data_IF_404642386440
#
_entry.id   IF_404642386440
#
_cell.length_a   1.000
_cell.length_b   1.000
_cell.length_c   1.000
_cell.angle_alpha   90.00
_cell.angle_beta   90.00
_cell.angle_gamma   90.00
#
_symmetry.space_group_name_H-M   'P 1'
#
loop_
_entity.id
_entity.type
_entity.pdbx_description
1 polymer ?
#
# COMPACT_ATOMS: atom_id res chain seq x y z
N UNK A 1 -14.76 -21.87 2.85
CA UNK A 1 -15.57 -22.37 4.42
C UNK A 1 -14.44 -21.37 5.19
N UNK A 2 -14.87 -20.98 5.97
CA UNK A 2 -14.49 -19.92 7.02
C UNK A 2 -14.96 -20.51 7.94
N UNK A 3 -13.45 -20.82 9.21
CA UNK A 3 -13.77 -21.08 10.82
C UNK A 3 -12.98 -20.07 11.28
N UNK A 4 -13.54 -19.80 12.70
CA UNK A 4 -12.81 -19.21 14.02
C UNK A 4 -11.42 -20.15 14.11
N UNK A 5 -10.46 -19.34 14.55
CA UNK A 5 -9.10 -19.75 14.98
C UNK A 5 -9.08 -18.91 15.89
N UNK A 6 -7.84 -19.20 16.80
CA UNK A 6 -7.27 -18.27 17.83
C UNK A 6 -6.67 -17.21 17.30
N UNK A 7 -6.99 -16.21 18.35
CA UNK A 7 -6.67 -14.71 18.16
C UNK A 7 -5.29 -14.34 18.40
N UNK A 8 -4.25 -15.31 18.92
CA UNK A 8 -3.09 -15.35 19.87
C UNK A 8 -2.23 -15.44 18.19
N UNK A 9 -3.08 -16.33 17.25
CA UNK A 9 -1.95 -16.73 16.22
C UNK A 9 -1.61 -15.38 15.42
N UNK A 10 -0.43 -15.12 15.14
CA UNK A 10 0.36 -14.09 14.18
C UNK A 10 0.39 -14.75 12.99
N UNK A 11 -1.08 -14.17 12.14
CA UNK A 11 -1.32 -14.73 10.88
C UNK A 11 -0.27 -14.02 9.97
N UNK A 12 0.42 -13.41 9.72
CA UNK A 12 1.25 -12.75 8.58
C UNK A 12 2.61 -13.96 9.03
N UNK A 13 2.94 -14.10 10.37
CA UNK A 13 3.91 -15.07 10.84
C UNK A 13 3.31 -16.37 10.04
N UNK A 14 2.41 -16.98 10.07
CA UNK A 14 1.53 -18.25 9.49
C UNK A 14 1.55 -18.29 8.26
N UNK A 15 1.20 -17.15 7.12
CA UNK A 15 1.63 -17.05 6.23
C UNK A 15 3.10 -16.93 5.53
N UNK A 16 3.53 -16.25 6.02
CA UNK A 16 4.96 -16.01 5.53
C UNK A 16 6.14 -18.08 6.08
N UNK A 17 6.04 -18.02 7.11
CA UNK A 17 6.56 -19.38 7.38
C UNK A 17 5.49 -20.59 6.55
N UNK A 18 4.79 -20.44 6.18
CA UNK A 18 4.05 -21.61 5.33
C UNK A 18 4.36 -21.54 3.81
N UNK A 19 4.79 -20.39 3.27
CA UNK A 19 5.24 -20.42 1.81
C UNK A 19 5.82 -21.06 1.25
N UNK A 20 5.07 -21.53 0.21
CA UNK A 20 5.73 -22.89 -1.34
C UNK A 20 6.87 -21.67 -1.87
N UNK A 21 7.77 -22.13 -2.46
CA UNK A 21 8.47 -21.67 -3.14
C UNK A 21 7.70 -21.04 -4.87
N UNK A 22 6.00 -21.40 -4.87
CA UNK A 22 5.62 -20.93 -6.11
C UNK A 22 4.58 -20.01 -6.16
N UNK A 23 4.50 -20.08 -4.48
CA UNK A 23 2.94 -19.34 -3.95
C UNK A 23 3.50 -17.97 -4.73
N UNK A 24 2.20 -16.85 -3.69
CA UNK A 24 1.70 -15.88 -3.41
C UNK A 24 1.38 -15.30 -2.46
N UNK A 25 1.77 -14.42 -1.85
CA UNK A 25 1.45 -13.93 -0.64
C UNK A 25 1.19 -12.26 -0.50
N UNK A 26 -0.01 -12.12 0.59
CA UNK A 26 -0.26 -10.36 0.90
C UNK A 26 -0.51 -10.82 2.21
N UNK A 27 0.30 -9.65 2.87
CA UNK A 27 0.27 -9.64 4.74
C UNK A 27 0.10 -7.87 4.07
N UNK A 28 -1.19 -7.94 4.83
CA UNK A 28 -1.78 -6.32 5.26
C UNK A 28 -2.02 -5.78 6.76
N UNK A 29 -1.35 -5.10 7.37
CA UNK A 29 -1.57 -5.31 8.76
C UNK A 29 -1.78 -3.78 9.33
N UNK A 30 -2.65 -3.65 10.81
CA UNK A 30 -2.42 -1.52 10.97
C UNK A 30 -2.37 -2.08 12.42
N UNK A 31 -1.52 -2.71 13.02
CA UNK A 31 -1.40 -3.17 14.52
C UNK A 31 -2.47 -2.04 15.62
N UNK A 32 -2.20 -0.84 15.31
CA UNK A 32 -2.81 0.31 16.26
C UNK A 32 -4.80 0.00 16.55
N UNK A 33 -4.86 -0.52 15.01
CA UNK A 33 -6.40 -0.86 14.41
C UNK A 33 -6.59 -1.96 15.38
N UNK A 34 -6.83 -1.81 16.71
CA UNK A 34 -7.37 -3.43 17.62
C UNK A 34 -6.48 -4.34 16.55
N UNK A 35 -5.63 -4.49 16.45
CA UNK A 35 -4.97 -5.64 15.73
C UNK A 35 -5.55 -6.14 14.54
N UNK A 36 -5.58 -5.30 13.80
CA UNK A 36 -6.31 -5.25 12.26
C UNK A 36 -5.04 -6.27 11.29
N UNK A 37 -5.61 -7.18 10.67
CA UNK A 37 -4.78 -7.92 9.59
C UNK A 37 -5.52 -8.25 8.77
N UNK A 38 -5.41 -8.61 7.47
CA UNK A 38 -5.68 -9.45 6.28
C UNK A 38 -4.58 -10.17 5.78
N UNK A 39 -4.75 -11.12 5.43
CA UNK A 39 -3.24 -11.89 4.86
C UNK A 39 -3.83 -13.13 3.65
N UNK A 40 -2.99 -13.28 2.93
CA UNK A 40 -3.96 -14.36 1.99
C UNK A 40 -2.27 -15.25 1.55
N UNK A 41 -2.18 -16.58 1.39
CA UNK A 41 -1.49 -17.35 0.60
C UNK A 41 -1.46 -18.51 -0.48
N UNK A 42 -1.24 -18.50 -1.15
CA UNK A 42 -1.24 -19.32 -2.07
C UNK A 42 -2.46 -18.51 -3.56
N UNK A 43 -2.57 -19.37 -4.33
CA UNK A 43 -3.44 -18.58 -5.47
C UNK A 43 -4.58 -19.68 -6.04
N UNK A 44 -5.85 -19.39 -5.69
CA UNK A 44 -7.37 -20.60 -6.04
C UNK A 44 -7.73 -19.90 -7.33
N UNK A 45 -7.20 -18.40 -7.51
CA UNK A 45 -7.42 -17.75 -8.61
C UNK A 45 -6.69 -16.11 -8.59
N UNK A 46 -6.24 -15.71 -9.71
CA UNK A 46 -5.81 -14.55 -10.34
C UNK A 46 -6.18 -13.61 -11.24
N UNK A 47 -6.56 -12.31 -10.86
CA UNK A 47 -7.38 -11.06 -12.02
C UNK A 47 -6.14 -10.64 -11.75
N UNK A 48 -5.84 -10.43 -13.26
CA UNK A 48 -4.87 -9.29 -14.13
C UNK A 48 -5.93 -8.50 -14.96
N UNK A 49 -5.07 -7.10 -14.79
CA UNK A 49 -5.40 -5.78 -16.07
C UNK A 49 -4.23 -4.63 -15.86
N UNK A 50 -4.73 -4.43 -17.23
CA UNK A 50 -3.58 -3.52 -17.46
C UNK A 50 -4.43 -2.38 -18.66
N UNK A 51 -3.83 -1.39 -18.12
CA UNK A 51 -3.77 -0.02 -19.10
C UNK A 51 -4.62 1.40 -18.29
N UNK A 52 -5.27 2.02 -18.55
CA UNK A 52 -5.83 2.99 -18.07
C UNK A 52 -7.08 2.46 -17.48
N UNK A 53 -7.63 1.78 -18.06
CA UNK A 53 -9.19 0.92 -16.91
C UNK A 53 -8.76 -0.06 -16.17
N UNK A 54 -7.36 -0.14 -15.50
CA UNK A 54 -7.03 -1.35 -14.85
C UNK A 54 -7.95 -1.58 -13.73
N UNK A 55 -8.75 -0.39 -13.42
CA UNK A 55 -9.26 -0.90 -12.14
C UNK A 55 -10.66 -1.50 -11.98
N UNK A 56 -11.32 -0.34 -13.02
CA UNK A 56 -12.81 -1.25 -13.37
C UNK A 56 -12.60 -2.75 -14.14
N UNK A 57 -11.36 -2.50 -14.94
CA UNK A 57 -11.49 -3.93 -15.43
C UNK A 57 -10.98 -5.03 -14.45
N UNK A 58 -10.22 -5.29 -13.18
CA UNK A 58 -10.27 -5.62 -12.15
C UNK A 58 -11.45 -5.79 -11.34
N UNK A 59 -11.80 -4.90 -11.29
CA UNK A 59 -13.08 -4.90 -10.37
C UNK A 59 -14.40 -5.65 -11.19
N UNK A 60 -14.75 -5.97 -12.20
CA UNK A 60 -15.39 -6.55 -13.24
C UNK A 60 -15.30 -8.02 -12.92
N UNK A 61 -13.82 -8.34 -13.02
CA UNK A 61 -13.21 -9.72 -12.72
C UNK A 61 -13.50 -10.23 -11.99
N UNK A 62 -13.07 -9.85 -10.95
CA UNK A 62 -13.66 -10.18 -9.25
C UNK A 62 -15.17 -10.38 -9.32
N UNK A 63 -15.88 -9.51 -9.56
CA UNK A 63 -17.21 -9.91 -9.36
C UNK A 63 -18.02 -10.90 -10.43
N UNK A 64 -17.11 -11.14 -11.13
CA UNK A 64 -17.26 -12.64 -11.98
C UNK A 64 -17.08 -13.31 -11.57
N UNK A 65 -15.84 -13.58 -10.70
CA UNK A 65 -15.36 -14.54 -10.04
C UNK A 65 -16.03 -14.87 -8.95
N UNK A 66 -16.69 -13.59 -7.91
CA UNK A 66 -17.63 -14.02 -6.95
C UNK A 66 -18.73 -14.35 -7.21
N UNK A 67 -19.97 -14.19 -8.47
CA UNK A 67 -20.80 -14.83 -8.58
C UNK A 67 -20.66 -16.09 -9.18
N UNK A 68 -19.29 -16.92 -9.40
CA UNK A 68 -19.04 -18.30 -9.21
C UNK A 68 -19.11 -18.83 -8.18
N UNK A 69 -18.71 -18.04 -7.23
CA UNK A 69 -17.99 -18.74 -5.78
C UNK A 69 -19.27 -18.70 -5.29
N UNK A 70 -18.83 -20.07 -4.63
CA UNK A 70 -19.78 -20.55 -3.07
C UNK A 70 -19.22 -20.61 -1.75
N UNK A 71 -19.27 -19.73 -0.97
CA UNK A 71 -18.95 -19.28 0.13
C UNK A 71 -20.23 -19.41 1.13
N UNK A 72 -19.57 -19.43 2.64
CA UNK A 72 -19.91 -20.09 3.49
C UNK A 72 -20.90 -18.29 4.09
N UNK A 73 -22.06 -18.41 4.21
CA UNK A 73 -22.76 -17.03 5.14
C UNK A 73 -21.99 -16.19 6.29
N UNK A 74 -20.98 -15.40 6.14
CA UNK A 74 -20.48 -14.65 7.23
C UNK A 74 -20.58 -13.48 7.47
N UNK A 75 -22.05 -13.27 6.75
CA UNK A 75 -22.20 -11.70 6.75
C UNK A 75 -23.46 -11.88 7.92
N UNK A 76 -23.98 -12.78 8.44
CA UNK A 76 -24.82 -12.74 9.78
C UNK A 76 -23.97 -12.63 11.63
N UNK A 77 -22.54 -12.71 11.08
CA UNK A 77 -21.55 -12.63 12.51
C UNK A 77 -21.23 -11.00 12.51
N UNK A 78 -22.04 -10.66 13.06
CA UNK A 78 -21.09 -8.87 13.33
C UNK A 78 -20.20 -8.73 14.28
N UNK A 79 -19.69 -9.87 14.07
CA UNK A 79 -18.43 -9.90 15.10
C UNK A 79 -16.99 -10.33 14.44
N UNK A 80 -17.55 -10.73 12.79
CA UNK A 80 -16.75 -11.02 11.97
C UNK A 80 -15.42 -9.55 11.76
N UNK A 81 -14.66 -10.22 11.85
CA UNK A 81 -13.40 -8.97 11.10
C UNK A 81 -13.90 -8.94 9.63
N UNK A 82 -13.79 -7.44 9.50
CA UNK A 82 -13.45 -7.28 7.94
C UNK A 82 -12.06 -7.88 7.46
N UNK A 83 -13.08 -8.68 5.62
CA UNK A 83 -12.06 -9.43 5.65
C UNK A 83 -11.87 -10.50 5.79
N UNK A 84 -13.09 -11.07 6.68
CA UNK A 84 -13.32 -12.55 6.69
C UNK A 84 -14.35 -13.03 5.75
N UNK A 85 -13.80 -14.64 5.28
CA UNK A 85 -14.77 -14.52 3.95
C UNK A 85 -13.70 -14.79 2.71
N UNK A 86 -14.22 -15.09 1.55
CA UNK A 86 -13.03 -15.25 0.53
C UNK A 86 -12.92 -13.66 -0.12
N UNK A 87 -11.52 -13.54 -0.14
CA UNK A 87 -11.03 -12.08 -0.44
C UNK A 87 -10.11 -11.62 -1.10
N UNK A 88 -10.12 -10.99 -2.33
CA UNK A 88 -8.72 -10.63 -3.34
C UNK A 88 -8.12 -10.13 -2.58
N UNK A 89 -6.98 -10.14 -2.75
CA UNK A 89 -5.84 -9.16 -2.29
C UNK A 89 -4.42 -8.90 -3.14
N UNK A 90 -4.04 -7.86 -3.51
CA UNK A 90 -2.96 -7.71 -4.22
C UNK A 90 -3.05 -5.85 -4.66
N UNK A 91 -2.80 -5.63 -5.33
CA UNK A 91 -2.41 -3.98 -6.26
C UNK A 91 -2.54 -3.71 -7.33
N UNK A 92 -2.20 -2.25 -7.41
CA UNK A 92 -1.91 -1.64 -8.46
C UNK A 92 -0.62 -0.73 -9.30
N UNK A 93 -0.34 -0.53 -10.16
CA UNK A 93 0.74 0.02 -10.67
C UNK A 93 0.21 1.87 -10.16
N UNK A 94 1.54 2.34 -10.47
CA UNK A 94 1.25 4.07 -10.30
C UNK A 94 0.72 4.30 -11.57
N UNK A 95 1.77 3.88 -12.72
CA UNK A 95 0.87 4.26 -13.81
C UNK A 95 -0.01 2.94 -14.55
N UNK A 96 -0.52 3.60 -15.49
CA UNK A 96 -1.34 1.92 -16.34
C UNK A 96 -0.55 1.26 -17.04
N UNK A 97 0.60 1.45 -17.41
CA UNK A 97 2.08 0.85 -18.26
C UNK A 97 3.01 0.65 -17.43
N UNK A 98 3.33 0.53 -16.19
CA UNK A 98 4.05 0.79 -14.91
C UNK A 98 4.16 -0.91 -14.68
N UNK A 99 5.09 -1.01 -13.59
CA UNK A 99 5.54 -2.47 -13.91
C UNK A 99 6.00 -3.00 -14.86
N UNK A 100 6.76 -2.20 -15.68
CA UNK A 100 7.09 -3.02 -17.24
C UNK A 100 8.62 -3.26 -17.33
N UNK A 101 9.62 -3.27 -16.13
CA UNK A 101 10.89 -3.26 -16.12
C UNK A 101 11.24 -4.65 -15.41
N UNK A 102 12.61 -4.84 -15.90
CA UNK A 102 13.01 -6.24 -15.03
C UNK A 102 12.89 -6.60 -13.66
N UNK A 103 13.30 -4.80 -12.92
CA UNK A 103 12.91 -4.70 -11.79
C UNK A 103 11.45 -5.67 -11.05
N UNK A 104 10.47 -5.15 -12.05
CA UNK A 104 9.25 -5.40 -11.39
C UNK A 104 8.26 -6.55 -12.41
N UNK A 105 9.67 -7.54 -12.76
CA UNK A 105 8.68 -9.02 -13.36
C UNK A 105 8.56 -10.14 -12.23
N UNK A 106 7.20 -10.08 -12.60
CA UNK A 106 6.55 -10.66 -11.49
C UNK A 106 4.91 -10.43 -10.46
N UNK A 107 4.86 -8.69 -10.89
CA UNK A 107 3.94 -8.30 -10.79
C UNK A 107 3.64 -7.90 -12.46
N UNK A 108 1.97 -7.30 -12.07
CA UNK A 108 1.21 -6.44 -13.06
C UNK A 108 1.12 -5.13 -12.90
N UNK A 109 0.70 -4.68 -13.93
CA UNK A 109 -0.03 -2.97 -13.51
C UNK A 109 -1.11 -3.28 -12.99
N UNK A 110 -2.29 -4.06 -12.32
CA UNK A 110 -3.23 -4.34 -11.66
C UNK A 110 -3.14 -5.99 -11.59
N UNK A 111 -2.93 -6.41 -10.51
CA UNK A 111 -2.88 -7.62 -9.84
C UNK A 111 -3.68 -8.07 -8.90
N UNK A 112 -4.92 -8.76 -8.48
CA UNK A 112 -5.59 -9.57 -7.47
C UNK A 112 -5.04 -11.12 -7.83
N UNK A 113 -5.14 -11.53 -6.15
CA UNK A 113 -4.83 -13.05 -5.74
C UNK A 113 -6.35 -13.46 -5.24
N UNK A 114 -7.15 -14.39 -5.08
CA UNK A 114 -7.86 -15.22 -4.43
C UNK A 114 -7.30 -16.20 -3.88
N UNK A 115 -6.36 -15.58 -2.75
CA UNK A 115 -5.92 -17.18 -2.20
C UNK A 115 -6.36 -18.49 -1.60
N UNK A 116 -5.84 -19.18 -1.49
CA UNK A 116 -6.19 -20.74 -1.14
C UNK A 116 -6.23 -20.62 0.45
N UNK A 117 -5.60 -19.65 1.04
CA UNK A 117 -6.08 -19.72 2.41
C UNK A 117 -5.74 -17.86 2.66
N UNK A 118 -6.78 -17.27 3.61
CA UNK A 118 -6.86 -16.26 3.89
C UNK A 118 -7.54 -15.88 5.26
N UNK A 119 -6.56 -15.20 5.52
CA UNK A 119 -6.88 -14.88 7.14
C UNK A 119 -7.27 -13.52 7.54
N UNK A 120 -8.40 -13.41 8.76
CA UNK A 120 -8.60 -12.06 8.84
C UNK A 120 -8.71 -12.04 10.82
N UNK A 121 -7.79 -11.08 11.02
CA UNK A 121 -8.19 -10.72 12.32
C UNK A 121 -8.41 -9.14 12.93
N UNK A 122 -9.07 -8.93 14.21
CA UNK A 122 -9.24 -7.37 14.47
C UNK A 122 -10.04 -7.86 15.98
N UNK A 123 -9.75 -7.22 17.16
CA UNK A 123 -10.13 -6.79 18.36
C UNK A 123 -10.89 -8.23 18.83
N UNK A 124 -9.43 -8.97 18.88
CA UNK A 124 -9.80 -10.37 19.62
C UNK A 124 -10.34 -11.43 18.68
N UNK A 125 -10.97 -11.33 17.96
CA UNK A 125 -11.55 -11.93 16.57
C UNK A 125 -10.53 -12.53 15.67
N UNK A 126 -10.64 -13.73 15.13
CA UNK A 126 -9.99 -14.02 14.13
C UNK A 126 -10.31 -15.20 12.98
N UNK A 127 -10.17 -15.15 11.89
CA UNK A 127 -10.74 -16.14 11.11
C UNK A 127 -9.90 -16.47 10.15
N UNK A 128 -10.13 -18.25 9.97
CA UNK A 128 -9.53 -18.72 8.56
C UNK A 128 -9.96 -19.18 7.26
N UNK A 129 -9.81 -18.58 6.27
CA UNK A 129 -10.57 -18.94 5.11
C UNK A 129 -10.70 -19.57 4.25
N UNK A 130 -10.66 -21.11 4.11
CA UNK A 130 -10.32 -22.12 2.41
C UNK A 130 -10.42 -22.10 1.53
N UNK A 131 -10.14 -21.27 0.10
CA UNK A 131 -11.03 -21.47 -0.89
C UNK A 131 -10.13 -22.68 -1.92
N UNK A 132 -10.69 -23.26 -2.40
CA UNK A 132 -10.08 -24.08 -3.51
C UNK A 132 -11.12 -23.79 -4.79
N UNK A 133 -10.00 -24.05 -6.23
CA UNK A 133 -10.88 -23.50 -7.20
C UNK A 133 -11.37 -24.92 -7.90
N UNK A 134 -12.58 -25.34 -8.13
CA UNK A 134 -13.43 -26.45 -8.73
C UNK A 134 -13.22 -26.70 -10.13
N UNK A 135 -12.02 -27.25 -11.03
CA UNK A 135 -12.25 -27.76 -11.99
C UNK A 135 -13.08 -28.43 -12.72
N UNK A 136 -13.50 -28.63 -14.22
CA UNK A 136 -14.06 -29.51 -14.86
C UNK A 136 -13.50 -30.96 -14.85
N UNK A 137 -14.27 -31.93 -14.16
CA UNK A 137 -13.48 -33.70 -13.63
C UNK A 137 -13.09 -33.65 -12.35
N UNK A 138 -13.00 -32.58 -11.49
CA UNK A 138 -12.47 -32.55 -10.16
C UNK A 138 -13.95 -33.77 -9.30
N UNK A 139 -12.75 -34.38 -8.15
CA UNK A 139 -14.02 -35.48 -7.76
C UNK A 139 -14.34 -34.95 -5.98
N UNK A 140 -15.27 -34.72 -5.16
CA UNK A 140 -14.74 -34.34 -3.86
C UNK A 140 -13.87 -34.76 -3.06
N UNK A 141 -13.64 -36.14 -2.93
CA UNK A 141 -12.43 -36.65 -2.60
C UNK A 141 -10.86 -35.45 -3.28
N UNK A 142 -10.36 -35.87 -4.06
CA UNK A 142 -9.88 -35.25 -4.55
C UNK A 142 -9.15 -33.92 -4.27
N UNK A 143 -10.66 -32.97 -4.08
CA UNK A 143 -10.70 -31.46 -3.48
C UNK A 143 -10.44 -31.51 -2.42
N UNK A 144 -11.52 -32.55 -1.30
CA UNK A 144 -11.15 -32.56 0.02
C UNK A 144 -9.17 -32.99 0.33
N UNK A 145 -8.74 -33.29 -0.40
CA UNK A 145 -7.65 -33.78 -0.44
C UNK A 145 -6.62 -32.92 -0.61
N UNK A 146 -6.51 -32.34 -1.51
CA UNK A 146 -6.03 -31.15 -2.01
C UNK A 146 -6.13 -29.98 -0.69
N UNK A 147 -7.21 -29.36 0.32
CA UNK A 147 -7.73 -28.80 1.39
C UNK A 147 -6.71 -28.95 2.68
N UNK A 148 -7.01 -30.49 2.75
CA UNK A 148 -6.04 -30.90 4.01
C UNK A 148 -4.52 -31.15 3.54
N UNK A 149 -4.02 -30.88 2.75
CA UNK A 149 -3.00 -31.16 1.92
C UNK A 149 -1.88 -29.54 2.61
N UNK A 150 -2.94 -28.46 1.59
CA UNK A 150 -2.70 -27.42 2.28
C UNK A 150 -2.75 -27.10 3.99
N UNK A 151 -3.56 -27.47 4.89
CA UNK A 151 -3.70 -26.89 5.70
C UNK A 151 -2.49 -27.89 6.61
N UNK A 152 -2.40 -28.82 6.18
CA UNK A 152 -0.85 -29.49 6.79
C UNK A 152 0.53 -28.90 6.53
N UNK A 153 0.31 -28.05 5.69
CA UNK A 153 1.75 -27.02 5.50
C UNK A 153 1.88 -26.07 6.38
N UNK A 154 0.60 -25.58 6.92
CA UNK A 154 0.53 -24.36 7.86
C UNK A 154 1.52 -24.59 9.20
N UNK A 155 2.23 -23.46 9.16
CA UNK A 155 3.02 -23.24 10.39
C UNK A 155 2.81 -22.58 10.77
N UNK A 156 2.38 -22.50 12.52
CA UNK A 156 2.43 -21.37 13.87
C UNK A 156 3.63 -21.36 14.06
N UNK A 157 4.37 -20.48 12.95
CA UNK A 157 5.63 -19.68 13.45
C UNK A 157 5.73 -18.35 14.25
N UNK A 158 6.83 -18.12 14.89
CA UNK A 158 7.15 -16.98 15.24
C UNK A 158 8.19 -16.17 13.70
N UNK A 159 7.48 -15.05 13.87
CA UNK A 159 8.82 -14.30 13.07
C UNK A 159 10.33 -14.13 13.09
N UNK A 160 10.97 -14.89 12.01
CA UNK A 160 12.22 -14.23 11.77
C UNK A 160 12.94 -12.76 12.43
N UNK A 161 13.59 -12.66 13.23
CA UNK A 161 14.26 -11.25 14.10
C UNK A 161 15.63 -10.92 12.67
N UNK A 162 15.65 -9.79 12.37
CA UNK A 162 16.32 -9.19 11.87
C UNK A 162 17.66 -9.58 12.85
N UNK A 163 18.77 -9.92 11.94
CA UNK A 163 20.14 -9.79 12.43
C UNK A 163 20.52 -8.74 12.77
N UNK A 164 21.20 -8.04 13.81
CA UNK A 164 21.51 -6.86 14.19
C UNK A 164 23.03 -6.34 14.05
N UNK A 165 23.93 -6.96 13.45
CA UNK A 165 25.12 -6.91 13.73
C UNK A 165 25.57 -7.93 12.11
N UNK A 166 25.02 -7.99 11.19
CA UNK A 166 25.22 -9.06 9.56
C UNK A 166 26.76 -8.89 9.39
N UNK A 167 27.33 -9.81 9.20
CA UNK A 167 28.85 -10.00 9.41
C UNK A 167 29.59 -9.46 8.02
N UNK A 168 28.52 -9.42 7.16
CA UNK A 168 28.63 -8.11 5.86
C UNK A 168 28.27 -7.21 6.15
N UNK A 169 28.38 -6.00 5.73
CA UNK A 169 27.72 -5.01 5.37
C UNK A 169 26.83 -4.64 4.47
N UNK A 170 25.44 -4.44 4.04
CA UNK A 170 25.29 -3.83 2.78
C UNK A 170 26.02 -2.69 2.28
N UNK A 171 25.76 -2.56 0.86
CA UNK A 171 26.00 -1.74 0.46
C UNK A 171 25.42 -0.93 -0.63
N UNK A 172 24.89 0.66 -0.16
CA UNK A 172 24.09 1.73 -0.28
C UNK A 172 24.51 1.76 -1.48
N UNK A 173 23.43 2.50 -3.02
CA UNK A 173 24.12 2.97 -3.70
C UNK A 173 22.70 3.89 -4.36
N UNK A 174 23.05 5.15 -4.46
CA UNK A 174 21.88 5.52 -5.71
C UNK A 174 21.79 5.24 -7.09
N UNK A 175 20.55 4.73 -7.56
CA UNK A 175 20.39 4.56 -8.55
C UNK A 175 20.80 5.36 -9.86
N UNK A 176 20.68 6.84 -9.35
CA UNK A 176 20.94 8.00 -9.83
C UNK A 176 21.91 9.18 -9.04
N UNK A 177 22.71 10.19 -9.11
CA UNK A 177 23.40 10.96 -8.49
C UNK A 177 22.15 11.79 -8.39
N UNK A 178 22.15 12.26 -6.61
CA UNK A 178 21.60 13.24 -5.95
C UNK A 178 21.37 14.51 -6.99
N UNK A 179 22.17 15.47 -8.00
CA UNK A 179 22.00 16.14 -9.07
C UNK A 179 20.94 16.09 -9.88
N UNK A 180 20.64 14.62 -10.48
CA UNK A 180 19.45 14.21 -11.25
C UNK A 180 17.97 14.94 -10.68
N UNK A 181 18.11 15.02 -9.70
CA UNK A 181 16.64 14.83 -8.36
C UNK A 181 16.77 15.82 -8.45
N UNK A 182 17.69 16.72 -7.93
CA UNK A 182 17.50 18.56 -7.92
C UNK A 182 17.26 18.81 -9.00
N UNK A 183 17.79 18.48 -10.09
CA UNK A 183 17.87 19.04 -11.26
C UNK A 183 16.19 18.66 -11.90
N UNK A 184 15.56 17.34 -11.07
CA UNK A 184 14.02 17.22 -11.91
C UNK A 184 13.59 18.31 -10.65
N UNK A 185 13.39 18.50 -9.63
CA UNK A 185 12.66 19.45 -9.08
C UNK A 185 12.87 21.04 -9.50
N UNK A 186 13.98 21.31 -9.84
CA UNK A 186 14.14 22.85 -10.76
C UNK A 186 13.52 22.62 -11.92
N UNK A 187 13.32 21.48 -12.60
CA UNK A 187 12.63 21.53 -13.91
C UNK A 187 10.76 21.85 -13.48
N UNK A 188 10.73 21.15 -12.82
CA UNK A 188 9.14 20.94 -11.53
C UNK A 188 8.64 22.74 -11.19
N UNK A 189 9.71 23.19 -11.00
CA UNK A 189 9.30 24.63 -10.24
C UNK A 189 9.26 25.55 -11.82
N UNK A 190 10.21 25.56 -12.06
CA UNK A 190 9.84 26.51 -13.47
C UNK A 190 8.83 25.89 -14.15
N UNK A 191 7.97 24.74 -13.95
CA UNK A 191 6.73 24.36 -15.37
C UNK A 191 5.06 25.29 -14.27
N UNK A 192 5.53 24.84 -12.48
CA UNK A 192 4.62 25.70 -11.86
C UNK A 192 4.84 26.92 -11.50
N UNK A 193 5.85 27.73 -11.65
CA UNK A 193 5.80 29.20 -12.29
C UNK A 193 5.57 29.90 -13.39
N UNK A 194 4.93 28.31 -14.29
CA UNK A 194 4.83 28.83 -15.69
C UNK A 194 3.11 28.51 -16.37
N UNK A 195 2.63 28.22 -14.64
CA UNK A 195 1.30 27.98 -15.08
C UNK A 195 0.86 26.88 -15.54
N UNK A 196 1.87 25.52 -15.75
CA UNK A 196 1.54 24.84 -16.41
C UNK A 196 0.79 23.76 -14.89
N UNK A 197 1.19 23.56 -13.81
CA UNK A 197 0.45 22.65 -13.08
C UNK A 197 0.79 23.25 -11.72
N UNK A 198 -0.25 23.12 -10.74
CA UNK A 198 -0.17 24.02 -9.39
C UNK A 198 1.16 22.82 -8.36
N UNK A 199 1.38 21.81 -8.77
CA UNK A 199 1.59 20.43 -7.80
C UNK A 199 2.42 19.31 -8.99
N UNK A 200 3.66 18.98 -8.53
CA UNK A 200 3.69 17.27 -8.78
C UNK A 200 4.63 16.92 -7.93
N UNK A 201 5.06 15.52 -7.67
CA UNK A 201 5.48 14.76 -6.81
C UNK A 201 6.24 14.16 -7.60
N UNK A 202 7.80 14.34 -7.03
CA UNK A 202 8.81 14.07 -7.64
C UNK A 202 9.62 12.49 -6.65
N UNK A 203 9.83 11.82 -7.70
CA UNK A 203 10.26 10.31 -6.87
C UNK A 203 12.03 10.00 -7.18
N UNK A 204 12.70 9.30 -6.16
CA UNK A 204 13.93 8.81 -6.13
C UNK A 204 14.15 7.21 -6.08
N UNK A 205 15.23 6.75 -6.73
CA UNK A 205 15.35 5.04 -6.05
C UNK A 205 16.66 5.32 -5.34
N UNK A 206 17.03 4.41 -4.77
CA UNK A 206 17.98 3.74 -3.48
C UNK A 206 18.14 2.33 -3.69
N UNK A 207 18.88 1.94 -3.92
CA UNK A 207 20.01 0.04 -4.06
C UNK A 207 20.71 -0.05 -2.74
N UNK A 208 20.03 -0.85 -2.08
CA UNK A 208 20.71 -1.30 -0.81
C UNK A 208 21.00 -3.34 -1.74
N UNK A 209 22.71 -3.49 -1.67
CA UNK A 209 23.00 -4.69 -2.08
C UNK A 209 23.14 -5.67 -0.96
N UNK A 210 22.55 -6.46 -0.45
CA UNK A 210 23.26 -7.21 0.76
C UNK A 210 24.03 -8.47 -0.14
N UNK A 211 24.62 -9.30 1.35
CA UNK A 211 25.30 -10.58 1.13
C UNK A 211 24.60 -11.85 0.26
N UNK A 212 23.46 -11.74 0.32
CA UNK A 212 22.59 -12.59 -0.02
C UNK A 212 21.15 -12.47 -0.15
N UNK A 213 20.56 -13.52 -0.44
CA UNK A 213 18.93 -13.22 -0.90
C UNK A 213 18.28 -12.49 0.58
N UNK A 214 17.18 -11.52 0.43
CA UNK A 214 16.80 -10.91 1.54
C UNK A 214 15.62 -11.66 1.80
N UNK A 215 15.21 -12.15 2.88
CA UNK A 215 13.82 -12.28 3.27
C UNK A 215 13.22 -11.46 4.03
N UNK A 216 11.72 -10.99 3.18
CA UNK A 216 10.49 -9.84 3.84
C UNK A 216 10.02 -10.32 5.00
N UNK A 217 10.48 -11.14 5.99
CA UNK A 217 9.86 -11.59 6.59
C UNK A 217 9.88 -10.52 7.91
N UNK A 218 11.64 -10.99 8.20
CA UNK A 218 12.05 -10.27 9.12
C UNK A 218 12.10 -8.58 8.85
N UNK A 219 11.70 -7.80 8.01
CA UNK A 219 11.49 -6.53 7.63
C UNK A 219 9.84 -6.86 7.97
N UNK A 220 9.38 -7.00 7.32
CA UNK A 220 8.01 -7.19 8.02
C UNK A 220 7.55 -6.96 9.66
N UNK A 221 7.86 -7.84 9.84
CA UNK A 221 8.21 -7.80 11.72
C UNK A 221 8.88 -6.63 12.17
N UNK A 222 10.09 -5.84 12.01
CA UNK A 222 10.41 -4.85 12.53
C UNK A 222 9.75 -3.65 11.88
N UNK A 223 8.75 -3.50 10.89
CA UNK A 223 7.91 -2.55 10.06
C UNK A 223 6.84 -2.31 10.95
N UNK A 224 5.75 -3.43 11.70
CA UNK A 224 5.23 -3.37 12.30
C UNK A 224 5.28 -3.09 13.90
N UNK A 225 6.07 -3.52 14.10
CA UNK A 225 6.89 -2.65 15.52
C UNK A 225 7.15 -1.35 15.12
N UNK A 226 7.81 -0.85 14.25
CA UNK A 226 8.05 0.21 14.32
C UNK A 226 7.26 1.58 13.91
N UNK A 227 6.46 1.11 13.26
CA UNK A 227 5.01 1.78 12.17
C UNK A 227 3.58 1.15 12.99
N UNK A 228 3.48 0.78 14.00
CA UNK A 228 2.20 0.36 14.33
C UNK A 228 0.76 1.14 14.22
N UNK A 229 0.80 2.49 13.58
CA UNK A 229 -0.03 3.38 12.86
C UNK A 229 -0.28 3.02 11.86
N UNK A 230 0.38 2.46 11.00
CA UNK A 230 0.54 2.66 9.68
C UNK A 230 -0.03 1.11 8.77
N UNK A 231 -0.24 0.88 7.89
CA UNK A 231 -0.51 0.59 6.79
C UNK A 231 0.79 -0.55 6.64
N UNK A 232 0.94 -1.59 7.78
CA UNK A 232 1.89 -2.78 7.17
C UNK A 232 1.96 -3.27 6.21
N UNK A 233 2.62 -3.79 5.03
CA UNK A 233 2.40 -4.82 3.68
C UNK A 233 3.73 -5.32 3.48
N UNK A 234 3.10 -6.68 2.83
CA UNK A 234 3.66 -7.21 2.06
C UNK A 234 3.15 -8.11 0.91
N UNK A 235 3.78 -7.75 -0.06
CA UNK A 235 2.95 -8.72 -1.48
C UNK A 235 4.57 -9.14 -1.53
N UNK A 236 3.97 -10.60 -2.42
CA UNK A 236 5.11 -11.29 -2.72
C UNK A 236 4.72 -12.28 -3.70
N UNK A 237 5.45 -12.82 -4.39
CA UNK A 237 5.56 -13.62 -6.01
C UNK A 237 7.04 -14.52 -5.92
N UNK A 238 7.13 -15.45 -6.59
CA UNK A 238 8.46 -16.38 -6.68
C UNK A 238 9.19 -15.66 -6.64
N UNK A 239 9.15 -13.94 -7.61
CA UNK A 239 10.51 -13.45 -7.72
C UNK A 239 10.92 -12.33 -7.05
N UNK A 240 9.88 -11.74 -6.31
CA UNK A 240 10.73 -10.83 -5.40
C UNK A 240 9.43 -10.26 -4.51
N UNK A 241 9.49 -9.22 -3.37
CA UNK A 241 8.57 -8.83 -2.33
C UNK A 241 8.45 -7.58 -2.71
N UNK A 242 7.35 -6.90 -2.20
CA UNK A 242 7.50 -5.72 -2.29
C UNK A 242 6.95 -5.38 -0.44
N UNK A 243 7.98 -4.48 0.55
CA UNK A 243 7.43 -4.71 1.82
C UNK A 243 7.61 -3.02 2.38
N UNK A 244 6.63 -2.83 3.11
CA UNK A 244 6.24 -1.53 3.40
C UNK A 244 5.63 -1.10 4.60
N UNK A 245 5.40 0.09 4.96
CA UNK A 245 4.76 1.32 5.94
C UNK A 245 4.17 2.26 6.02
N UNK A 246 3.01 2.33 5.20
CA UNK A 246 2.07 3.42 4.73
C UNK A 246 1.18 3.71 5.32
N UNK A 247 1.71 5.39 5.82
CA UNK A 247 0.34 6.03 6.93
C UNK A 247 -0.83 6.76 5.64
N UNK A 248 -0.62 6.40 4.77
CA UNK A 248 -1.71 6.64 3.83
C UNK A 248 -2.83 5.69 3.25
N UNK A 249 -3.98 6.16 3.53
CA UNK A 249 -5.45 5.49 3.24
C UNK A 249 -5.97 6.00 1.94
N UNK A 250 -5.76 5.59 0.92
CA UNK A 250 -6.45 5.58 -0.90
C UNK A 250 -7.69 5.80 -0.12
N UNK A 251 -8.41 4.41 0.38
CA UNK A 251 -9.95 4.52 -0.01
C UNK A 251 -10.02 3.36 1.07
N UNK A 252 -11.33 3.61 1.89
CA UNK A 252 -11.74 2.22 2.18
C UNK A 252 -13.22 2.43 2.20
N UNK A 253 -14.00 1.25 2.17
CA UNK A 253 -15.64 1.42 1.34
C UNK A 253 -16.43 0.24 2.59
N UNK A 254 -17.10 0.39 2.81
CA UNK A 254 -18.16 -0.07 3.28
C UNK A 254 -20.08 -0.30 3.35
N UNK A 255 -20.22 -0.90 2.77
CA UNK A 255 -21.44 -0.44 1.84
C UNK A 255 -21.62 0.53 1.31
N UNK A 256 -22.57 1.51 1.56
CA UNK A 256 -22.27 3.12 0.91
C UNK A 256 -21.62 4.23 1.86
N UNK A 257 -20.62 3.74 2.54
CA UNK A 257 -20.07 4.22 2.70
C UNK A 257 -18.22 4.28 2.33
N UNK A 258 -17.89 5.51 1.98
CA UNK A 258 -16.15 5.44 1.78
C UNK A 258 -15.21 6.69 2.79
N UNK A 259 -14.11 6.22 2.68
CA UNK A 259 -13.24 6.72 3.91
C UNK A 259 -12.19 6.93 2.96
N UNK A 260 -11.59 8.18 2.75
CA UNK A 260 -10.05 8.40 2.61
C UNK A 260 -9.26 9.62 3.60
N UNK A 261 -8.41 9.60 3.26
CA UNK A 261 -7.39 10.66 4.29
C UNK A 261 -6.75 11.17 3.24
N UNK A 262 -6.75 12.82 3.39
CA UNK A 262 -5.73 13.63 2.34
C UNK A 262 -4.47 13.87 3.22
N UNK A 263 -3.24 13.41 2.67
CA UNK A 263 -1.95 13.30 3.66
C UNK A 263 -0.85 13.85 2.74
N UNK A 264 -0.75 15.20 3.33
CA UNK A 264 0.68 16.31 2.80
C UNK A 264 0.85 17.32 3.47
N UNK A 265 2.53 17.72 3.36
CA UNK A 265 3.24 18.29 3.92
C UNK A 265 3.89 17.44 5.31
N UNK A 266 5.18 18.12 5.74
CA UNK A 266 5.74 16.55 6.16
C UNK A 266 6.90 17.85 6.70
N UNK A 267 6.72 17.24 8.42
CA UNK A 267 8.34 17.64 8.92
C UNK A 267 9.02 16.51 9.51
N UNK A 268 10.25 16.65 10.07
CA UNK A 268 10.76 15.21 10.59
C UNK A 268 10.08 15.23 12.46
N UNK A 269 9.93 14.33 12.92
CA UNK A 269 10.07 14.04 14.33
C UNK A 269 11.39 14.50 14.72
N UNK A 270 11.22 14.94 16.80
CA UNK A 270 12.93 15.33 17.30
C UNK A 270 12.29 14.01 18.34
N UNK A 271 13.48 13.94 19.43
CA UNK A 271 13.55 12.75 20.77
C UNK A 271 13.07 13.76 21.43
N UNK A 272 13.58 14.51 21.81
CA UNK A 272 12.94 16.09 22.67
C UNK A 272 11.22 15.62 22.16
N UNK A 273 10.30 15.73 23.38
CA UNK A 273 9.17 15.91 22.95
C UNK A 273 8.78 17.49 22.80
N UNK A 274 9.43 18.56 23.13
CA UNK A 274 9.02 19.49 23.29
C UNK A 274 9.32 20.66 21.90
N UNK A 275 10.72 20.25 21.28
CA UNK A 275 10.97 20.58 19.84
C UNK A 275 10.04 19.64 19.18
N UNK A 276 9.74 18.23 19.39
CA UNK A 276 8.65 17.25 18.16
C UNK A 276 7.40 18.64 18.26
N UNK A 277 6.76 18.63 19.39
CA UNK A 277 5.58 19.42 19.76
C UNK A 277 5.80 20.97 18.75
N UNK A 278 6.75 21.27 18.61
CA UNK A 278 7.25 22.63 18.21
C UNK A 278 7.08 22.96 16.75
N UNK A 279 7.98 21.54 16.36
CA UNK A 279 8.01 21.09 14.80
C UNK A 279 6.62 20.82 14.31
N UNK A 280 5.96 20.49 15.16
CA UNK A 280 4.07 19.79 14.68
C UNK A 280 3.32 20.91 14.29
N UNK A 281 3.49 22.25 15.63
CA UNK A 281 2.68 23.67 15.45
C UNK A 281 3.04 24.20 14.60
N UNK A 282 4.96 24.26 14.30
CA UNK A 282 5.33 25.06 13.07
C UNK A 282 4.20 24.49 11.93
N UNK A 283 4.26 23.19 11.05
CA UNK A 283 3.94 22.59 10.57
C UNK A 283 2.34 23.11 9.83
N UNK A 284 1.31 22.83 11.43
CA UNK A 284 0.05 23.18 11.28
C UNK A 284 0.01 24.69 10.95
N UNK A 285 0.85 25.49 11.19
CA UNK A 285 0.93 27.05 10.95
C UNK A 285 1.67 27.42 9.47
N UNK A 286 2.38 26.49 8.50
CA UNK A 286 2.77 26.44 7.65
C UNK A 286 1.78 26.88 6.84
N UNK A 287 2.00 28.12 5.84
CA UNK A 287 1.20 28.44 4.72
C UNK A 287 1.53 27.87 3.14
N UNK A 288 2.76 27.35 3.07
CA UNK A 288 3.43 26.36 1.81
C UNK A 288 2.34 24.70 2.43
N UNK A 289 2.69 24.39 3.40
CA UNK A 289 2.21 22.63 3.81
C UNK A 289 0.89 23.06 4.14
N UNK A 290 -0.17 24.05 4.44
CA UNK A 290 -1.14 23.80 4.57
C UNK A 290 -2.01 24.26 2.73
N UNK A 291 -1.28 24.77 2.17
CA UNK A 291 -1.62 24.99 0.44
C UNK A 291 -1.49 23.50 -0.33
N UNK A 292 -0.62 22.79 0.34
CA UNK A 292 -0.24 21.54 -0.42
C UNK A 292 -0.69 20.70 -0.04
N UNK A 293 -1.80 20.79 1.07
CA UNK A 293 -2.76 19.76 2.00
C UNK A 293 -4.35 20.34 1.41
N UNK A 294 -4.65 21.27 1.07
CA UNK A 294 -5.36 22.25 0.28
C UNK A 294 -5.74 21.37 -0.94
N UNK A 295 -4.98 21.29 -1.75
CA UNK A 295 -4.87 21.08 -3.28
C UNK A 295 -5.60 19.60 -3.10
N UNK A 296 -5.09 18.44 -2.33
CA UNK A 296 -5.29 17.52 -1.98
C UNK A 296 -6.37 17.15 -1.45
N UNK A 297 -6.68 17.94 -0.94
CA UNK A 297 -7.96 17.32 0.19
C UNK A 297 -9.48 17.97 -0.66
N UNK A 298 -9.11 19.11 -2.06
CA UNK A 298 -10.11 19.46 -2.62
C UNK A 298 -10.24 19.01 -3.86
N UNK A 299 -9.07 18.29 -4.39
CA UNK A 299 -9.20 16.99 -5.03
C UNK A 299 -9.99 15.77 -5.56
N UNK A 300 -9.92 15.45 -3.64
CA UNK A 300 -10.95 14.00 -3.12
C UNK A 300 -12.14 14.43 -3.04
N UNK A 301 -12.40 15.71 -2.66
CA UNK A 301 -14.02 16.11 -2.11
C UNK A 301 -14.43 16.05 -3.93
N UNK A 302 -13.88 17.03 -4.77
CA UNK A 302 -14.08 16.98 -6.27
C UNK A 302 -14.62 15.93 -6.99
N UNK A 303 -14.01 15.03 -6.61
CA UNK A 303 -13.97 13.54 -7.19
C UNK A 303 -14.79 12.03 -6.79
N UNK A 304 -15.05 12.43 -5.49
CA UNK A 304 -16.18 11.77 -4.78
C UNK A 304 -17.69 12.45 -4.80
N UNK A 305 -17.56 13.69 -5.07
CA UNK A 305 -18.72 14.50 -5.22
C UNK A 305 -19.65 13.71 -6.29
N UNK A 306 -19.38 13.33 -7.35
CA UNK A 306 -20.49 13.15 -8.33
C UNK A 306 -20.91 11.96 -8.39
N UNK A 307 -20.34 10.57 -7.16
CA UNK A 307 -20.81 9.54 -7.12
C UNK A 307 -21.29 9.58 -5.31
N UNK A 308 -21.43 10.97 -5.02
CA UNK A 308 -21.69 10.66 -3.28
C UNK A 308 -23.24 11.52 -3.03
N UNK A 309 -23.77 11.25 -2.27
CA UNK A 309 -24.88 11.95 -1.83
C UNK A 309 -24.40 13.20 -1.15
N UNK A 310 -23.18 13.01 -0.03
CA UNK A 310 -22.69 14.10 0.50
C UNK A 310 -21.07 13.94 0.40
N UNK A 311 -20.49 14.24 0.47
CA UNK A 311 -18.90 14.40 1.03
C UNK A 311 -18.22 15.56 2.16
N UNK A 312 -17.96 15.04 3.00
CA UNK A 312 -17.32 16.13 3.86
C UNK A 312 -15.95 15.59 4.94
N UNK A 313 -14.71 16.87 4.25
CA UNK A 313 -13.60 16.77 4.74
C UNK A 313 -13.41 17.38 6.30
N UNK A 314 -12.41 16.96 7.15
CA UNK A 314 -12.69 18.10 8.32
C UNK A 314 -12.22 19.21 7.99
N UNK A 315 -12.65 20.16 8.97
CA UNK A 315 -12.07 21.84 8.50
C UNK A 315 -11.28 21.75 8.33
N UNK A 316 -10.47 21.40 9.29
CA UNK A 316 -8.82 22.21 9.81
C UNK A 316 -7.95 20.49 9.72
N UNK A 317 -6.97 20.46 9.27
CA UNK A 317 -5.89 19.51 9.39
C UNK A 317 -5.56 18.71 10.85
N UNK A 318 -5.54 17.47 10.93
CA UNK A 318 -4.62 17.48 12.38
C UNK A 318 -3.16 16.64 12.04
N UNK A 319 -2.71 16.46 13.32
CA UNK A 319 -1.31 16.05 12.90
C UNK A 319 -0.82 14.69 12.99
N UNK A 320 -1.01 13.77 12.22
CA UNK A 320 -0.56 12.45 12.03
C UNK A 320 1.02 12.00 12.05
N UNK A 321 1.58 11.51 13.76
CA UNK A 321 2.51 11.17 13.57
C UNK A 321 3.33 10.39 13.78
N UNK A 322 4.02 9.61 12.43
CA UNK A 322 4.58 8.43 12.65
C UNK A 322 6.30 8.52 13.05
N UNK A 323 7.09 7.43 12.89
CA UNK A 323 8.23 7.19 13.99
C UNK A 323 9.04 8.26 13.74
N UNK A 324 9.46 8.40 12.45
CA UNK A 324 10.14 9.61 11.67
C UNK A 324 9.98 10.62 11.21
N UNK A 325 8.67 10.97 11.16
CA UNK A 325 7.77 12.09 10.30
C UNK A 325 6.59 12.93 10.75
N UNK A 326 6.49 13.49 10.97
CA UNK A 326 4.54 13.87 11.08
C UNK A 326 3.96 14.76 9.99
N UNK A 327 2.83 14.49 9.09
CA UNK A 327 2.20 14.51 8.42
C UNK A 327 0.64 15.67 8.91
N UNK A 328 0.81 16.48 7.76
CA UNK A 328 -0.93 17.01 8.16
C UNK A 328 -1.60 16.23 7.29
N UNK A 329 -3.20 15.96 7.61
CA UNK A 329 -3.72 15.00 7.88
C UNK A 329 -5.66 15.76 7.68
N UNK A 330 -6.44 15.25 6.73
CA UNK A 330 -7.66 15.57 6.57
C UNK A 330 -8.61 14.31 6.26
N UNK A 331 -9.07 13.97 7.44
CA UNK A 331 -10.27 12.70 7.23
C UNK A 331 -11.42 13.18 6.14
N UNK A 332 -11.54 12.65 5.60
CA UNK A 332 -12.45 12.83 4.10
C UNK A 332 -13.69 11.31 4.69
N UNK A 333 -14.93 11.47 4.64
CA UNK A 333 -15.84 10.27 4.69
C UNK A 333 -17.12 10.99 3.44
N UNK A 334 -17.56 10.08 2.99
CA UNK A 334 -18.37 10.29 1.94
C UNK A 334 -19.40 9.12 1.77
N UNK A 335 -20.64 9.42 1.90
CA UNK A 335 -22.11 8.53 1.46
C UNK A 335 -22.46 8.11 0.12
N UNK A 336 -21.88 7.34 -0.42
CA UNK A 336 -22.29 7.23 -1.91
C UNK A 336 -23.84 7.25 -1.92
N UNK A 337 -24.06 7.62 -3.34
CA UNK A 337 -25.64 7.70 -4.02
C UNK A 337 -26.07 6.17 -4.13
N UNK A 338 -24.65 5.42 -4.42
CA UNK A 338 -25.55 3.98 -4.99
C UNK A 338 -24.07 2.98 -4.29
N UNK A 339 -24.02 1.63 -4.36
CA UNK A 339 -22.61 0.74 -4.17
C UNK A 339 -22.05 1.14 -5.49
N UNK A 340 -20.87 1.71 -5.19
CA UNK A 340 -19.32 1.44 -5.93
C UNK A 340 -18.30 0.76 -5.60
N UNK A 341 -17.85 -0.21 -6.33
CA UNK A 341 -16.98 -0.57 -6.12
C UNK A 341 -15.80 -0.62 -5.32
N UNK A 342 -15.25 -1.28 -4.18
CA UNK A 342 -13.80 -0.02 -3.66
C UNK A 342 -12.70 -0.07 -4.67
N UNK A 343 -12.50 -0.83 -5.29
CA UNK A 343 -11.20 -1.30 -6.72
C UNK A 343 -11.87 0.14 -7.55
N UNK A 344 -12.84 0.20 -7.83
CA UNK A 344 -13.40 1.30 -8.95
C UNK A 344 -13.51 2.92 -8.05
N UNK A 345 -13.79 2.62 -7.12
CA UNK A 345 -13.19 4.22 -6.23
C UNK A 345 -11.57 4.52 -5.96
N UNK A 346 -11.24 3.40 -6.07
CA UNK A 346 -9.50 3.69 -5.83
C UNK A 346 -9.27 4.53 -7.24
N UNK A 347 -9.63 3.62 -8.47
CA UNK A 347 -9.47 4.21 -9.96
C UNK A 347 -9.80 5.49 -10.41
N UNK A 348 -11.18 6.21 -9.17
CA UNK A 348 -11.32 7.45 -9.66
C UNK A 348 -10.23 8.13 -8.52
N UNK A 349 -9.62 8.01 -7.14
CA UNK A 349 -8.86 8.31 -6.54
C UNK A 349 -7.38 8.44 -6.78
N UNK A 350 -7.01 8.18 -7.79
CA UNK A 350 -5.52 6.78 -8.16
C UNK A 350 -4.88 7.58 -9.39
N UNK A 351 -4.26 8.43 -9.27
CA UNK A 351 -2.94 8.94 -8.18
C UNK A 351 -3.57 10.42 -7.83
N UNK A 352 -3.88 10.43 -6.27
CA UNK A 352 -3.91 11.38 -5.73
C UNK A 352 -2.89 12.62 -5.78
N UNK A 353 -3.38 13.81 -5.46
CA UNK A 353 -2.23 15.05 -5.83
C UNK A 353 -1.33 14.71 -4.73
N UNK A 354 -1.24 14.20 -3.82
CA UNK A 354 -0.29 13.43 -2.72
C UNK A 354 0.79 12.72 -2.87
N UNK A 355 0.46 11.73 -4.10
CA UNK A 355 1.63 10.87 -4.67
C UNK A 355 1.70 11.11 -6.80
N UNK A 356 0.93 12.17 -6.45
CA UNK A 356 1.06 12.53 -8.40
C UNK A 356 1.31 13.93 -8.61
N UNK A 357 0.14 14.83 -9.46
CA UNK A 357 0.42 16.48 -9.21
C UNK A 357 -1.50 16.50 -9.40
N UNK A 358 -1.17 18.09 -9.36
CA UNK A 358 -2.66 18.80 -10.17
C UNK A 358 -1.87 19.87 -10.94
N UNK A 359 -3.00 19.91 -12.07
CA UNK A 359 -3.65 18.66 -12.94
C UNK A 359 -3.04 17.51 -13.10
N UNK A 360 -4.01 16.63 -12.84
CA UNK A 360 -3.66 15.20 -13.02
C UNK A 360 -2.76 14.86 -14.46
N UNK A 361 -3.49 15.14 -16.14
CA UNK A 361 -3.35 15.61 -17.05
C UNK A 361 -1.81 16.04 -17.51
N UNK A 362 -1.62 17.17 -16.89
CA UNK A 362 -0.25 17.58 -16.59
C UNK A 362 0.83 17.28 -15.92
N UNK A 363 0.61 16.23 -14.82
CA UNK A 363 1.84 16.03 -13.90
C UNK A 363 2.19 14.55 -14.38
N UNK A 364 1.13 13.62 -15.17
CA UNK A 364 0.74 12.05 -15.88
C UNK A 364 2.39 12.17 -16.82
N UNK A 365 2.20 13.01 -17.90
CA UNK A 365 3.48 12.62 -18.79
C UNK A 365 4.59 13.17 -18.27
N UNK A 366 5.11 14.26 -17.33
CA UNK A 366 5.90 15.24 -16.75
C UNK A 366 6.70 14.09 -15.55
N UNK A 367 5.89 13.22 -15.08
CA UNK A 367 6.62 12.12 -13.92
C UNK A 367 7.80 11.37 -14.56
N UNK A 368 7.16 10.42 -15.12
CA UNK A 368 8.29 9.63 -16.02
C UNK A 368 9.58 10.09 -16.61
N UNK A 369 9.10 11.56 -17.03
CA UNK A 369 10.40 12.47 -17.78
C UNK A 369 11.45 13.03 -17.13
N UNK A 370 10.69 13.68 -16.00
CA UNK A 370 11.79 14.18 -14.77
C UNK A 370 12.31 12.92 -14.16
N UNK A 371 11.95 12.11 -13.74
CA UNK A 371 12.52 11.14 -12.89
C UNK A 371 13.33 9.73 -13.35
N UNK A 372 13.00 9.53 -14.66
CA UNK A 372 13.31 8.58 -15.58
C UNK A 372 13.67 6.83 -14.96
N UNK A 373 12.63 6.77 -13.76
CA UNK A 373 12.53 5.12 -13.23
C UNK A 373 11.03 5.16 -13.98
N UNK A 374 10.99 3.74 -13.72
CA UNK A 374 9.23 3.01 -13.36
C UNK A 374 9.32 2.94 -11.71
N UNK A 375 7.64 3.32 -11.68
CA UNK A 375 7.87 3.55 -10.01
C UNK A 375 7.07 1.86 -9.58
N UNK A 376 6.46 1.10 -10.51
CA UNK A 376 5.93 0.38 -10.75
C UNK A 376 4.43 0.26 -9.58
N UNK A 377 4.69 -0.53 -8.63
CA UNK A 377 3.63 -0.45 -7.66
C UNK A 377 3.91 0.61 -6.50
N UNK A 378 4.98 1.24 -6.56
CA UNK A 378 5.19 2.30 -5.42
C UNK A 378 4.44 3.49 -6.03
N UNK A 379 3.80 4.05 -4.68
CA UNK A 379 3.23 5.16 -4.97
C UNK A 379 1.64 4.65 -5.75
N UNK A 380 1.76 3.48 -5.96
CA UNK A 380 0.08 2.22 -6.38
C UNK A 380 -0.49 2.35 -4.96
N UNK A 381 -1.70 1.43 -5.68
CA UNK A 381 -2.65 0.97 -4.82
C UNK A 381 -2.01 -0.70 -3.99
N UNK A 382 -2.35 -0.74 -2.91
CA UNK A 382 -1.79 -1.91 -2.31
C UNK A 382 -3.38 -2.44 -1.01
N UNK A 383 -4.14 -3.70 -1.53
CA UNK A 383 -4.79 -3.91 -0.31
C UNK A 383 -5.64 -5.34 -0.44
N UNK A 384 -7.13 -4.80 -0.07
CA UNK A 384 -8.22 -6.02 -0.81
C UNK A 384 -9.92 -5.45 -0.93
N UNK A 385 -10.12 -6.63 -1.35
CA UNK A 385 -12.00 -6.34 -1.97
C UNK A 385 -12.14 -7.33 -1.21
N UNK A 386 -13.55 -7.85 -1.00
CA UNK A 386 -14.16 -8.80 -1.14
C UNK A 386 -15.40 -9.62 -1.55
N UNK A 387 -16.30 -10.20 -1.77
CA UNK A 387 -17.44 -10.43 -2.83
C UNK A 387 -18.58 -10.03 -2.58
N UNK A 388 -18.74 -8.96 -1.86
CA UNK A 388 -19.22 -7.66 -1.88
C UNK A 388 -18.78 -6.31 -2.39
N UNK A 389 -17.90 -6.37 -2.61
CA UNK A 389 -16.71 -5.29 -3.42
C UNK A 389 -16.50 -4.01 -2.21
N UNK A 390 -16.53 -4.80 -0.94
CA UNK A 390 -16.16 -3.85 0.16
C UNK A 390 -14.53 -4.16 0.39
N UNK A 391 -14.18 -3.35 0.98
CA UNK A 391 -12.52 -3.28 1.26
C UNK A 391 -12.00 -1.81 1.74
N UNK A 392 -10.38 -2.45 1.31
CA UNK A 392 -9.79 -1.00 1.94
C UNK A 392 -8.09 -1.24 0.93
N UNK A 393 -7.75 0.01 0.46
CA UNK A 393 -6.36 0.27 -0.25
C UNK A 393 -5.98 1.26 0.63
N UNK A 394 -4.47 1.27 0.17
CA UNK A 394 -3.40 2.17 0.86
C UNK A 394 -2.61 2.66 -0.41
N UNK A 395 -2.46 3.66 -0.31
CA UNK A 395 -1.39 3.73 -0.79
C UNK A 395 0.10 3.14 -0.64
N UNK A 396 0.82 2.82 -1.64
CA UNK A 396 2.25 1.81 -1.40
C UNK A 396 3.33 2.78 -1.19
N UNK A 397 3.48 2.91 0.05
CA UNK A 397 5.02 3.69 0.14
C UNK A 397 5.86 3.53 1.21
N UNK A 398 6.92 4.29 1.60
CA UNK A 398 7.69 3.73 2.58
C UNK A 398 7.64 1.97 2.35
N UNK A 399 8.00 1.60 1.18
CA UNK A 399 8.14 0.33 0.79
C UNK A 399 10.03 0.76 0.20
N UNK A 400 10.24 -0.81 0.07
CA UNK A 400 11.06 -1.39 -0.53
C UNK A 400 10.55 -2.67 -1.69
N UNK A 401 11.16 -2.89 -2.82
CA UNK A 401 11.39 -3.92 -4.06
C UNK A 401 12.31 -4.84 -3.37
N UNK A 402 12.23 -5.94 -3.00
CA UNK A 402 13.11 -7.01 -2.73
C UNK A 402 13.17 -7.80 -3.84
N UNK A 403 14.49 -8.22 -4.51
CA UNK A 403 14.97 -8.89 -5.32
C UNK A 403 15.84 -9.69 -5.18
N UNK A 404 16.06 -10.73 -5.15
CA UNK A 404 17.49 -11.89 -4.62
C UNK A 404 18.10 -11.00 -3.63
N UNK A 405 19.28 -10.24 -3.63
CA UNK A 405 19.72 -9.51 -3.09
C UNK A 405 19.88 -8.38 -3.06
N UNK A 406 19.24 -7.74 -3.65
CA UNK A 406 19.30 -5.87 -3.81
C UNK A 406 17.39 -5.66 -3.46
N UNK A 407 17.68 -5.13 -2.45
CA UNK A 407 16.47 -4.25 -2.11
C UNK A 407 16.17 -2.77 -1.97
N UNK A 408 15.20 -2.20 -3.49
CA UNK A 408 15.21 -0.90 -3.94
C UNK A 408 14.35 0.03 -3.08
N UNK A 409 14.57 1.03 -2.54
CA UNK A 409 13.98 1.76 -1.92
C UNK A 409 13.79 3.15 -2.94
N UNK A 410 12.11 3.53 -2.27
CA UNK A 410 11.65 4.70 -2.88
C UNK A 410 11.42 5.51 -2.26
N UNK A 411 11.51 6.90 -2.61
CA UNK A 411 10.91 8.15 -2.07
C UNK A 411 11.12 9.23 -2.42
N UNK A 412 9.86 9.71 -2.47
CA UNK A 412 9.22 11.09 -3.26
C UNK A 412 9.00 12.56 -2.21
N UNK A 413 8.55 13.94 -2.80
CA UNK A 413 8.53 14.45 -2.31
C UNK A 413 7.19 15.45 -3.07
N UNK A 414 6.07 15.93 -2.35
CA UNK A 414 5.38 17.57 -3.56
C UNK A 414 6.19 18.48 -3.33
N UNK A 415 5.84 18.58 -4.95
CA UNK A 415 6.70 19.96 -5.45
C UNK A 415 6.01 20.96 -6.05
N UNK A 416 6.14 21.89 -4.90
CA UNK A 416 5.02 23.32 -5.28
C UNK A 416 6.24 24.02 -5.51
N UNK A 417 5.62 25.67 -5.87
CA UNK A 417 6.43 26.76 -6.70
C UNK A 417 7.38 27.44 -5.40
N UNK A 418 7.14 27.41 -4.45
CA UNK A 418 8.47 27.49 -3.52
C UNK A 418 9.08 26.27 -2.75
N UNK A 419 8.85 25.43 -3.52
CA UNK A 419 9.76 24.66 -3.44
C UNK A 419 11.82 24.57 -3.56
N UNK A 420 12.73 24.24 -2.68
CA UNK A 420 13.75 24.08 -2.76
C UNK A 420 14.45 23.10 -3.23
N UNK A 421 15.46 22.61 -4.19
CA UNK A 421 15.86 21.52 -4.79
C UNK A 421 16.92 20.56 -3.40
N UNK A 422 17.44 21.38 -2.94
CA UNK A 422 17.85 20.67 -1.66
C UNK A 422 17.13 20.24 -0.50
N UNK A 423 16.33 21.03 0.07
CA UNK A 423 15.66 20.77 0.69
C UNK A 423 14.50 19.69 0.28
N UNK A 424 14.15 19.41 -0.54
CA UNK A 424 13.37 18.13 -1.41
C UNK A 424 14.61 16.88 -1.47
N UNK A 425 15.51 17.09 -2.03
CA UNK A 425 16.74 16.22 -1.59
C UNK A 425 16.79 15.75 -0.06
N UNK A 426 16.90 16.60 1.01
CA UNK A 426 16.70 16.45 2.31
C UNK A 426 15.87 15.61 2.22
N UNK A 427 14.66 15.87 2.23
CA UNK A 427 13.47 15.26 3.10
C UNK A 427 13.12 13.96 2.74
N UNK A 428 13.33 13.47 1.11
CA UNK A 428 13.81 11.98 0.64
C UNK A 428 14.72 11.29 1.61
N UNK A 429 15.97 11.61 1.95
CA UNK A 429 16.65 10.99 2.78
C UNK A 429 15.98 10.93 4.30
N UNK A 430 15.14 11.78 5.00
CA UNK A 430 14.53 11.25 5.95
C UNK A 430 13.52 10.28 5.70
N UNK A 431 12.93 10.15 4.74
CA UNK A 431 11.95 9.38 4.41
C UNK A 431 12.05 8.13 3.77
N UNK A 432 13.54 7.83 3.23
CA UNK A 432 14.39 6.74 2.76
C UNK A 432 14.24 5.99 4.39
N UNK A 433 14.72 6.75 5.58
CA UNK A 433 15.06 6.22 7.12
C UNK A 433 14.09 5.55 7.54
N UNK A 434 12.62 5.16 6.91
CA UNK A 434 11.65 4.27 7.23
C UNK A 434 12.36 2.77 7.44
N UNK A 435 12.89 2.33 6.12
CA UNK A 435 13.63 1.24 6.01
C UNK A 435 14.64 1.10 5.71
N UNK A 436 15.36 2.18 5.60
CA UNK A 436 17.19 2.04 5.13
C UNK A 436 17.67 0.91 6.39
N UNK A 437 17.57 1.50 7.67
CA UNK A 437 18.18 1.11 8.94
C UNK A 437 17.81 -0.08 9.06
N UNK A 438 16.76 -0.83 8.08
CA UNK A 438 16.39 -2.56 8.08
C UNK A 438 17.12 -3.23 7.07
N UNK A 439 17.75 -2.72 6.05
CA UNK A 439 18.27 -3.31 4.95
C UNK A 439 19.91 -2.32 5.18
N UNK A 440 20.33 -1.77 5.67
CA UNK A 440 21.67 -1.52 5.59
C UNK A 440 22.62 -1.99 7.13
#
# INVERSE_FOLDING_TARGET
MTVPIPSEIDVSAAVLGSRRADDRWLCLEQPDRDGYAVCGLGAAAIVEAEGPRRFVEAAAACRALAARTFADDVGDDQHAPSGSGPVFLGGFAFAPDGASTPAWSGLRPAQLVLPEVSFARRGGEARMTVTVAVERGDSLAGLVDRVHARLDELRAAAMPMLDPDPAIRPRVAGAAPPSHYEEAVRRAVERIHAGDLEKVVLAREVDVHAAGPIDPAPILDALRGAFPACYCYCVGTPELALVGASPELLVRRDGERAQTVALAGTTRRSADPAVDDHLGEQLLRSDKDRGEQRIVSERIERTLGPVSLWVAAADEPVLVKVQNVQHLATPIRAQLAQPVPVLELAGLLHPTPAVGGEPHAAAEPLIPALEGLDRGWYSGAVGWTDLAEDGELCVALRCALLRDDVARLYAGCGIVADSVPADELAETEVKLQALLPLLA
#
